data_IF_325455082602
#
_entry.id   IF_325455082602
#
_cell.length_a   1.000
_cell.length_b   1.000
_cell.length_c   1.000
_cell.angle_alpha   90.00
_cell.angle_beta   90.00
_cell.angle_gamma   90.00
#
_symmetry.space_group_name_H-M   'P 1'
#
loop_
_entity.id
_entity.type
_entity.pdbx_description
1 polymer ?
#
# COMPACT_ATOMS: atom_id res chain seq x y z
N UNK A 1 21.28 -12.51 7.32
CA UNK A 1 21.84 -11.75 6.60
C UNK A 1 20.19 -10.62 6.77
N UNK A 2 20.55 -9.75 7.68
CA UNK A 2 19.50 -8.90 7.54
C UNK A 2 19.56 -7.58 6.29
N UNK A 3 18.05 -7.17 6.06
CA UNK A 3 18.07 -5.85 5.43
C UNK A 3 18.29 -4.44 5.69
N UNK A 4 18.34 -4.28 7.74
CA UNK A 4 18.75 -3.47 8.02
C UNK A 4 20.20 -3.36 8.42
N UNK A 5 20.22 -2.01 8.57
CA UNK A 5 21.66 -1.82 9.05
C UNK A 5 21.89 -2.83 10.32
N UNK A 6 22.73 -4.17 9.99
CA UNK A 6 23.14 -4.25 11.71
C UNK A 6 24.04 -3.33 11.83
N UNK A 7 23.80 -2.46 12.49
CA UNK A 7 24.53 -1.45 13.41
C UNK A 7 24.15 -1.29 14.49
N UNK A 8 25.54 -1.09 15.14
CA UNK A 8 25.52 -0.27 16.53
C UNK A 8 24.79 1.24 16.28
N UNK A 9 23.97 1.21 17.46
CA UNK A 9 23.14 2.93 17.32
C UNK A 9 24.31 3.94 17.35
N UNK A 10 25.09 4.14 16.64
CA UNK A 10 25.56 5.94 16.06
C UNK A 10 24.99 6.49 15.96
N UNK A 11 24.92 7.48 16.36
CA UNK A 11 24.46 9.02 16.96
C UNK A 11 23.78 9.78 15.81
N UNK A 12 23.15 8.94 14.69
CA UNK A 12 23.22 9.69 13.45
C UNK A 12 21.82 9.49 13.18
N UNK A 13 21.38 10.79 13.37
CA UNK A 13 19.59 11.38 13.30
C UNK A 13 18.79 10.95 11.83
N UNK A 14 19.70 10.87 11.03
CA UNK A 14 18.57 9.85 9.71
C UNK A 14 18.78 8.46 9.70
N UNK A 15 19.69 7.85 10.27
CA UNK A 15 19.53 6.23 10.82
C UNK A 15 17.97 5.86 11.60
N UNK A 16 18.11 6.50 12.70
CA UNK A 16 16.90 6.89 13.35
C UNK A 16 15.51 7.09 12.81
N UNK A 17 15.66 8.42 12.10
CA UNK A 17 14.14 8.44 11.25
C UNK A 17 13.88 7.14 10.35
N UNK A 18 15.01 6.59 9.89
CA UNK A 18 14.81 5.55 8.28
C UNK A 18 14.08 4.29 9.68
N UNK A 19 14.94 3.91 10.79
CA UNK A 19 14.59 2.94 11.47
C UNK A 19 12.83 3.60 11.89
N UNK A 20 12.15 4.35 12.09
CA UNK A 20 10.76 5.00 12.62
C UNK A 20 9.90 4.68 11.17
N UNK A 21 10.37 5.11 10.41
CA UNK A 21 9.40 4.82 8.94
C UNK A 21 9.47 3.35 8.37
N UNK A 22 10.11 2.84 8.48
CA UNK A 22 10.43 1.24 8.40
C UNK A 22 9.77 0.73 9.30
N UNK A 23 9.46 1.19 10.73
CA UNK A 23 8.58 -0.14 11.52
C UNK A 23 7.17 0.37 11.36
N UNK A 24 6.87 1.77 11.22
CA UNK A 24 5.52 2.03 10.43
C UNK A 24 5.29 1.02 9.34
N UNK A 25 6.54 1.00 8.28
CA UNK A 25 5.76 0.30 6.73
C UNK A 25 5.95 -0.96 7.37
N UNK A 26 6.19 -1.90 8.53
CA UNK A 26 6.43 -2.88 8.66
C UNK A 26 4.96 -3.37 9.24
N UNK A 27 4.81 -2.26 10.36
CA UNK A 27 3.54 -2.13 10.96
C UNK A 27 2.20 -2.05 10.43
N UNK A 28 2.25 -1.29 9.39
CA UNK A 28 0.58 -1.05 8.39
C UNK A 28 0.92 -2.14 7.38
N UNK A 29 1.69 -3.20 6.79
CA UNK A 29 2.01 -4.31 5.80
C UNK A 29 1.41 -5.28 6.46
N UNK A 30 1.98 -5.80 7.80
CA UNK A 30 1.56 -6.57 8.47
C UNK A 30 -0.13 -6.54 8.81
N UNK A 31 -0.58 -5.83 9.92
CA UNK A 31 -2.11 -5.58 10.01
C UNK A 31 -2.69 -5.61 8.72
N UNK A 32 -2.84 -5.12 7.55
CA UNK A 32 -3.09 -4.64 6.17
C UNK A 32 -3.57 -6.21 6.12
N UNK A 33 -2.14 -7.47 5.77
CA UNK A 33 -2.32 -8.65 5.76
C UNK A 33 -2.96 -9.92 6.66
N UNK A 34 -2.71 -9.06 7.73
CA UNK A 34 -3.83 -10.32 8.22
C UNK A 34 -5.26 -10.03 8.67
N UNK A 35 -5.66 -8.71 9.03
CA UNK A 35 -7.04 -7.78 8.30
C UNK A 35 -7.62 -8.70 7.56
N UNK A 36 -6.95 -8.42 5.89
CA UNK A 36 -7.47 -8.61 4.77
C UNK A 36 -7.64 -10.03 4.99
N UNK A 37 -6.85 -11.12 5.96
CA UNK A 37 -6.92 -12.60 5.58
C UNK A 37 -8.25 -12.86 6.41
N UNK A 38 -8.35 -11.75 8.01
CA UNK A 38 -10.06 -11.85 8.27
C UNK A 38 -10.86 -11.92 7.47
N UNK A 39 -10.56 -10.44 6.48
CA UNK A 39 -12.38 -10.38 6.11
C UNK A 39 -12.56 -11.36 5.04
N UNK A 40 -11.33 -11.93 4.35
CA UNK A 40 -10.89 -13.06 3.11
C UNK A 40 -11.78 -14.31 4.34
N UNK A 41 -11.50 -14.54 4.91
CA UNK A 41 -12.43 -15.71 6.27
C UNK A 41 -13.28 -16.03 6.82
N UNK A 42 -14.47 -14.68 6.23
CA UNK A 42 -15.93 -14.48 7.05
C UNK A 42 -16.41 -15.81 6.40
N UNK A 43 -16.50 -15.83 5.51
CA UNK A 43 -17.37 -17.10 5.01
C UNK A 43 -17.04 -17.91 4.70
N UNK A 44 -15.90 -18.67 5.08
CA UNK A 44 -15.04 -19.46 4.68
C UNK A 44 -14.63 -20.78 5.75
N UNK A 45 -15.20 -22.18 5.97
CA UNK A 45 -15.21 -22.91 6.53
C UNK A 45 -14.31 -23.86 6.05
N UNK A 46 -13.22 -23.90 6.67
CA UNK A 46 -12.43 -24.90 6.59
C UNK A 46 -12.22 -26.50 7.13
N UNK A 47 -11.59 -27.45 6.32
CA UNK A 47 -11.54 -28.84 6.81
C UNK A 47 -11.32 -28.88 7.82
N UNK A 48 -10.41 -28.14 8.63
CA UNK A 48 -9.93 -28.89 10.18
C UNK A 48 -10.77 -27.68 11.12
N UNK A 49 -12.00 -27.56 10.92
CA UNK A 49 -12.76 -26.81 11.98
C UNK A 49 -13.28 -25.47 11.80
N UNK A 50 -12.04 -24.78 11.50
CA UNK A 50 -11.99 -23.54 11.38
C UNK A 50 -13.07 -22.46 10.59
N UNK A 51 -13.21 -21.35 10.70
CA UNK A 51 -14.08 -20.15 9.96
C UNK A 51 -14.63 -18.99 10.61
N UNK A 52 -15.58 -18.79 9.48
CA UNK A 52 -16.90 -17.74 10.20
C UNK A 52 -16.18 -16.63 10.60
N UNK A 53 -14.72 -15.93 10.04
CA UNK A 53 -14.47 -14.94 10.86
C UNK A 53 -15.21 -13.68 10.83
N UNK A 54 -15.89 -13.52 12.14
CA UNK A 54 -16.73 -12.28 11.91
C UNK A 54 -16.60 -10.71 12.52
N UNK A 55 -15.15 -10.65 12.87
CA UNK A 55 -14.45 -9.85 13.43
C UNK A 55 -13.12 -9.38 13.17
N UNK A 56 -12.67 -7.99 12.87
CA UNK A 56 -11.00 -7.74 12.79
C UNK A 56 -11.38 -5.99 13.96
N UNK A 57 -10.59 -6.33 14.73
CA UNK A 57 -10.41 -5.14 15.72
C UNK A 57 -8.79 -5.45 15.87
N UNK A 58 -7.96 -4.44 15.29
CA UNK A 58 -6.64 -4.75 15.84
C UNK A 58 -6.32 -3.79 16.81
N UNK A 59 -5.37 -4.27 17.72
CA UNK A 59 -4.88 -3.39 18.88
C UNK A 59 -3.60 -2.70 18.47
N UNK A 60 -3.55 -1.29 18.63
CA UNK A 60 -4.59 -0.91 19.43
C UNK A 60 -4.99 0.74 18.05
N UNK A 61 -6.16 1.86 18.38
CA UNK A 61 -6.15 2.48 17.71
C UNK A 61 -5.42 3.68 18.14
N UNK A 62 -5.01 4.50 19.63
CA UNK A 62 -4.67 5.63 19.72
C UNK A 62 -2.97 5.56 21.21
N UNK A 63 -2.51 5.97 20.88
CA UNK A 63 -1.77 6.35 22.22
C UNK A 63 -1.77 7.16 23.21
N UNK A 64 -1.57 7.04 24.78
CA UNK A 64 -1.85 8.22 25.74
C UNK A 64 -0.73 8.91 26.16
N UNK A 65 0.19 8.49 25.34
CA UNK A 65 1.36 9.51 25.50
C UNK A 65 2.49 9.43 24.45
N UNK A 66 3.39 10.04 24.32
CA UNK A 66 4.32 9.80 23.51
C UNK A 66 5.35 8.62 23.53
N UNK A 67 5.16 7.68 22.70
CA UNK A 67 5.85 6.07 23.22
C UNK A 67 5.76 5.47 21.81
N UNK A 68 6.79 4.20 21.86
CA UNK A 68 6.63 3.09 20.93
C UNK A 68 5.16 2.50 21.37
N UNK A 69 4.12 2.25 20.28
CA UNK A 69 3.03 1.32 20.43
C UNK A 69 2.98 1.24 19.30
N UNK A 70 1.32 -0.31 19.48
CA UNK A 70 0.85 -0.48 18.33
C UNK A 70 -0.21 0.18 18.26
N UNK A 71 -0.10 1.67 18.41
CA UNK A 71 -1.28 2.46 17.77
C UNK A 71 -1.12 2.97 16.34
N UNK A 72 -2.19 3.23 15.42
CA UNK A 72 -2.50 3.63 14.38
C UNK A 72 -2.23 4.97 14.67
N UNK A 73 -2.51 5.39 15.75
CA UNK A 73 -2.87 7.47 15.78
C UNK A 73 -2.04 7.66 17.10
N UNK A 74 -0.95 8.21 16.46
CA UNK A 74 0.11 8.98 17.63
C UNK A 74 -0.80 9.71 18.73
N UNK A 75 0.29 10.24 19.94
CA UNK A 75 -0.43 11.08 20.91
C UNK A 75 -0.02 12.26 19.93
N UNK A 76 -1.40 13.45 20.55
CA UNK A 76 -1.57 14.48 20.14
C UNK A 76 -2.56 14.24 18.26
N UNK A 77 -2.54 13.20 17.58
CA UNK A 77 -3.69 12.47 16.77
C UNK A 77 -3.34 12.59 15.72
N UNK A 78 -1.84 12.87 15.52
CA UNK A 78 -0.92 12.21 14.18
C UNK A 78 -1.76 10.78 13.69
N UNK A 79 -1.79 10.79 12.25
CA UNK A 79 -1.83 9.41 11.79
C UNK A 79 -0.32 8.76 11.38
N UNK A 80 -0.34 7.16 12.24
CA UNK A 80 0.81 6.79 11.45
C UNK A 80 0.44 6.16 9.88
N UNK A 81 1.42 5.14 9.27
CA UNK A 81 1.11 4.69 8.34
C UNK A 81 -0.03 3.36 8.14
N UNK A 82 0.43 3.14 9.31
CA UNK A 82 -1.19 2.15 9.73
C UNK A 82 -2.68 2.51 9.35
N UNK A 83 -2.73 3.83 10.13
CA UNK A 83 -3.96 4.58 9.63
C UNK A 83 -4.64 4.66 8.51
N UNK A 84 -4.12 5.27 7.59
CA UNK A 84 -4.06 5.17 6.15
C UNK A 84 -4.13 3.89 5.31
N UNK A 85 -3.97 2.73 5.67
CA UNK A 85 -3.90 1.51 5.37
C UNK A 85 -5.04 1.25 6.12
N UNK A 86 -5.45 1.43 7.18
CA UNK A 86 -6.74 0.55 7.84
C UNK A 86 -8.29 1.56 7.03
N UNK A 87 -7.77 2.47 6.49
CA UNK A 87 -8.84 3.03 6.23
C UNK A 87 -9.30 2.38 4.78
N UNK A 88 -8.08 1.82 4.07
CA UNK A 88 -7.86 1.04 3.00
C UNK A 88 -8.31 -0.05 3.31
N UNK A 89 -7.86 -1.24 3.90
CA UNK A 89 -8.01 -2.52 4.42
C UNK A 89 -9.81 -2.79 5.02
N UNK A 90 -10.05 -1.80 5.72
CA UNK A 90 -11.63 -1.54 5.74
C UNK A 90 -12.71 -0.96 5.02
N UNK A 91 -12.40 -0.70 3.61
CA UNK A 91 -13.28 -0.11 2.72
C UNK A 91 -14.73 -1.60 2.37
N UNK A 92 -15.74 -0.65 2.67
CA UNK A 92 -16.82 -2.10 2.15
C UNK A 92 -16.93 -2.73 1.07
N UNK A 93 -16.13 -2.13 0.13
CA UNK A 93 -15.96 -2.55 -1.09
C UNK A 93 -14.42 -3.08 -0.99
N UNK A 94 -13.88 -3.94 -1.19
CA UNK A 94 -12.04 -4.37 -0.87
C UNK A 94 -11.75 -5.51 -1.59
N UNK A 95 -10.40 -5.03 -2.55
CA UNK A 95 -10.02 -6.16 -3.38
C UNK A 95 -8.99 -6.82 -2.42
N UNK A 96 -8.64 -8.18 -2.25
CA UNK A 96 -7.83 -8.26 -1.71
C UNK A 96 -7.53 -9.58 -1.93
N UNK A 97 -5.90 -9.41 -3.05
CA UNK A 97 -5.26 -10.44 -3.65
C UNK A 97 -4.34 -11.26 -2.36
N UNK A 98 -3.94 -12.70 -2.80
CA UNK A 98 -3.28 -13.02 -1.86
C UNK A 98 -2.28 -14.35 -2.77
N UNK A 99 -1.31 -15.05 -2.14
CA UNK A 99 -0.45 -16.29 -2.68
C UNK A 99 -1.05 -17.02 -1.85
N UNK A 100 -1.27 -18.22 -2.75
CA UNK A 100 -1.30 -19.75 -2.07
C UNK A 100 0.04 -20.20 -2.43
N UNK A 101 0.07 -21.18 -1.09
CA UNK A 101 0.97 -22.07 -1.05
C UNK A 101 1.73 -22.59 -2.29
N UNK A 102 1.10 -22.98 -3.10
CA UNK A 102 0.95 -23.68 -4.72
C UNK A 102 1.64 -22.29 -5.82
N UNK A 103 2.33 -20.98 -5.15
CA UNK A 103 2.34 -19.99 -5.95
C UNK A 103 1.53 -19.78 -6.63
N UNK A 104 0.20 -20.09 -6.79
CA UNK A 104 -0.82 -19.43 -7.44
C UNK A 104 -1.27 -18.27 -6.64
N UNK A 105 -1.50 -16.90 -7.64
CA UNK A 105 -2.52 -15.60 -6.90
C UNK A 105 -3.83 -16.34 -6.59
N UNK A 106 -4.23 -15.54 -5.93
CA UNK A 106 -6.40 -15.48 -5.76
C UNK A 106 -6.54 -14.10 -5.22
N UNK A 107 -7.23 -13.35 -6.22
CA UNK A 107 -8.08 -12.32 -5.29
C UNK A 107 -9.30 -12.49 -5.43
N UNK A 108 -9.78 -11.95 -3.72
CA UNK A 108 -11.46 -12.42 -3.02
C UNK A 108 -11.56 -10.75 -3.17
N UNK A 109 -13.09 -10.71 -3.46
CA UNK A 109 -13.53 -9.24 -3.76
C UNK A 109 -14.89 -9.42 -2.76
N UNK A 110 -13.81 -8.84 -1.58
CA UNK A 110 -14.71 -8.47 -0.20
C UNK A 110 -16.35 -6.96 -0.84
N UNK A 111 -17.66 -7.36 -0.51
CA UNK A 111 -18.63 -6.63 -0.52
C UNK A 111 -19.52 -6.54 0.53
N UNK A 112 -18.95 -5.16 1.47
CA UNK A 112 -20.07 -5.33 2.58
C UNK A 112 -21.08 -4.34 2.49
N UNK A 113 -21.43 -3.95 1.14
CA UNK A 113 -22.72 -2.71 1.25
C UNK A 113 -23.88 -3.88 0.88
N UNK A 114 -25.00 -3.32 1.22
CA UNK A 114 -26.65 -4.18 0.99
C UNK A 114 -27.01 -4.33 -0.74
N UNK A 115 -25.96 -3.92 -1.28
CA UNK A 115 -26.35 -3.69 -3.14
C UNK A 115 -25.52 -4.94 -3.79
N UNK A 116 -25.93 -4.95 -5.28
CA UNK A 116 -24.76 -5.96 -6.07
C UNK A 116 -23.95 -4.75 -6.50
N UNK A 117 -23.26 -5.05 -7.20
CA UNK A 117 -22.14 -4.76 -8.16
C UNK A 117 -22.46 -5.31 -9.45
N UNK A 118 -22.96 -4.52 -10.70
CA UNK A 118 -22.66 -5.47 -12.15
C UNK A 118 -21.62 -4.11 -13.05
N UNK A 119 -21.53 -5.22 -13.60
CA UNK A 119 -20.54 -4.67 -15.31
C UNK A 119 -19.25 -4.25 -14.36
N UNK A 120 -18.61 -5.23 -13.75
CA UNK A 120 -17.42 -5.00 -12.94
C UNK A 120 -16.20 -5.23 -14.00
N UNK A 121 -15.33 -4.74 -13.85
CA UNK A 121 -14.60 -5.31 -14.30
C UNK A 121 -13.22 -5.24 -13.65
N UNK A 122 -12.45 -6.28 -13.63
CA UNK A 122 -11.04 -5.88 -12.46
C UNK A 122 -9.98 -5.99 -13.54
N UNK A 123 -9.21 -4.60 -13.63
CA UNK A 123 -8.02 -4.67 -14.63
C UNK A 123 -6.87 -5.08 -13.50
N UNK A 124 -5.87 -6.16 -13.80
CA UNK A 124 -4.65 -6.73 -13.50
C UNK A 124 -3.34 -5.82 -14.32
N UNK A 125 -2.83 -5.50 -13.73
CA UNK A 125 -1.25 -4.79 -13.86
C UNK A 125 -0.16 -6.11 -13.56
N UNK A 126 0.25 -6.17 -14.19
CA UNK A 126 2.23 -6.26 -13.89
C UNK A 126 2.87 -5.85 -14.33
N UNK A 127 3.95 -5.33 -13.10
CA UNK A 127 4.57 -4.26 -13.20
C UNK A 127 5.93 -4.73 -12.98
N UNK A 128 6.58 -3.86 -13.36
CA UNK A 128 8.42 -4.15 -12.70
C UNK A 128 9.32 -2.75 -11.86
N UNK A 129 9.73 -2.68 -11.14
CA UNK A 129 10.25 -1.80 -10.36
C UNK A 129 11.35 -0.73 -11.23
N UNK A 130 11.56 -1.60 -12.44
CA UNK A 130 12.76 -0.79 -13.18
C UNK A 130 11.85 -0.16 -14.40
N UNK A 131 10.54 -0.02 -14.65
CA UNK A 131 9.62 0.95 -15.29
C UNK A 131 8.67 1.22 -14.72
N UNK A 132 7.79 2.21 -15.07
CA UNK A 132 6.49 2.81 -14.81
C UNK A 132 5.49 2.35 -15.61
N UNK A 133 5.97 1.52 -17.04
CA UNK A 133 4.62 0.84 -17.88
C UNK A 133 4.69 -0.45 -17.64
N UNK A 134 3.28 -1.10 -17.25
CA UNK A 134 3.34 -2.41 -17.08
C UNK A 134 4.11 -3.51 -18.16
N UNK A 135 4.69 -4.42 -17.47
CA UNK A 135 4.87 -5.70 -18.28
C UNK A 135 3.94 -6.15 -18.91
N UNK A 136 2.49 -6.42 -18.43
CA UNK A 136 1.50 -6.16 -19.42
C UNK A 136 -0.09 -6.37 -18.48
N UNK A 137 -1.35 -6.05 -18.90
CA UNK A 137 -2.33 -5.88 -18.90
C UNK A 137 -3.66 -6.79 -18.79
N UNK A 138 -3.95 -7.56 -17.99
CA UNK A 138 -5.08 -7.67 -18.25
C UNK A 138 -6.53 -7.42 -17.61
N UNK A 139 -7.65 -7.88 -18.18
CA UNK A 139 -8.84 -7.06 -17.46
C UNK A 139 -9.73 -8.49 -17.92
N UNK A 140 -10.40 -8.50 -16.79
CA UNK A 140 -11.26 -9.85 -16.35
C UNK A 140 -13.17 -9.26 -15.80
N UNK A 141 -13.60 -9.18 -16.73
CA UNK A 141 -15.39 -9.51 -16.50
C UNK A 141 -15.45 -9.88 -14.97
N UNK A 142 -15.73 -9.15 -14.00
CA UNK A 142 -16.32 -9.97 -12.91
C UNK A 142 -17.95 -9.98 -12.60
N UNK A 143 -18.71 -9.04 -13.74
CA UNK A 143 -19.87 -9.06 -14.11
C UNK A 143 -21.08 -9.40 -13.18
N UNK A 144 -20.74 -9.92 -12.07
CA UNK A 144 -21.81 -10.08 -10.72
C UNK A 144 -20.98 -10.49 -9.58
N UNK A 145 -20.68 -9.44 -9.24
CA UNK A 145 -20.52 -9.43 -7.51
C UNK A 145 -21.87 -9.33 -6.55
N UNK A 146 -22.57 -10.50 -6.69
CA UNK A 146 -23.84 -10.71 -5.46
C UNK A 146 -23.43 -10.21 -4.49
N UNK A 147 -24.13 -9.83 -4.13
CA UNK A 147 -24.92 -9.74 -2.37
C UNK A 147 -24.96 -10.81 -2.27
N UNK A 148 -23.80 -11.64 -1.02
CA UNK A 148 -24.36 -12.56 0.16
C UNK A 148 -25.11 -12.05 1.06
N UNK A 149 -26.43 -12.16 1.79
CA UNK A 149 -26.96 -11.73 2.75
C UNK A 149 -26.20 -11.24 4.24
N UNK A 150 -25.88 -9.80 4.65
CA UNK A 150 -25.78 -9.14 5.87
C UNK A 150 -23.90 -10.24 6.42
N UNK A 151 -23.42 -11.11 5.79
CA UNK A 151 -22.04 -12.19 6.66
C UNK A 151 -22.02 -13.16 5.77
N UNK A 152 -21.76 -12.69 4.67
CA UNK A 152 -20.51 -12.72 3.88
C UNK A 152 -19.87 -12.69 2.05
N UNK A 153 -18.75 -12.63 2.57
CA UNK A 153 -17.95 -12.39 1.70
C UNK A 153 -17.97 -12.75 -0.07
N UNK A 154 -17.98 -11.96 -1.09
CA UNK A 154 -17.88 -12.92 -2.72
C UNK A 154 -16.53 -13.33 -2.87
N UNK A 155 -16.19 -14.18 -3.37
CA UNK A 155 -14.96 -14.84 -3.32
C UNK A 155 -14.66 -15.49 -5.07
N UNK A 156 -14.55 -14.52 -5.99
CA UNK A 156 -14.23 -14.86 -6.86
C UNK A 156 -12.75 -14.97 -7.18
N UNK A 157 -11.52 -16.44 -7.24
CA UNK A 157 -10.59 -16.45 -7.15
C UNK A 157 -10.41 -16.74 -8.42
N UNK A 158 -9.10 -16.22 -9.07
CA UNK A 158 -8.46 -16.08 -10.06
C UNK A 158 -7.00 -16.68 -9.88
N UNK A 159 -6.84 -17.83 -10.46
CA UNK A 159 -5.32 -18.52 -10.32
C UNK A 159 -4.26 -17.89 -11.62
N UNK A 160 -3.74 -17.17 -10.99
CA UNK A 160 -2.77 -17.21 -12.30
C UNK A 160 -1.21 -17.99 -11.82
N UNK A 161 -0.62 -18.37 -12.25
CA UNK A 161 0.82 -19.57 -12.52
C UNK A 161 1.78 -18.14 -12.80
N UNK A 162 3.04 -18.37 -11.72
CA UNK A 162 3.77 -17.60 -11.71
C UNK A 162 5.01 -18.45 -11.98
N UNK A 163 6.05 -17.54 -12.81
CA UNK A 163 5.67 -16.59 -13.85
C UNK A 163 4.91 -17.08 -14.88
N UNK A 164 4.35 -16.13 -15.31
CA UNK A 164 3.25 -16.09 -16.62
C UNK A 164 4.34 -16.88 -18.08
N UNK A 165 4.20 -17.88 -18.75
CA UNK A 165 4.79 -18.26 -19.48
C UNK A 165 5.37 -17.11 -20.58
N UNK A 166 4.68 -16.19 -20.80
CA UNK A 166 5.15 -15.01 -21.46
C UNK A 166 6.25 -14.07 -20.65
N UNK A 167 6.45 -14.26 -19.30
CA UNK A 167 7.45 -13.83 -18.34
C UNK A 167 8.32 -14.68 -18.32
N UNK A 168 8.99 -15.48 -18.83
CA UNK A 168 10.22 -16.40 -19.19
C UNK A 168 11.06 -15.64 -19.91
N UNK A 169 10.94 -14.73 -20.75
CA UNK A 169 12.30 -14.00 -21.35
C UNK A 169 12.55 -13.13 -20.86
N UNK A 170 11.84 -12.63 -19.45
CA UNK A 170 12.84 -11.39 -18.56
C UNK A 170 13.70 -12.33 -17.71
N UNK A 171 14.95 -11.92 -17.75
CA UNK A 171 15.84 -12.29 -16.59
C UNK A 171 14.60 -12.88 -15.32
N UNK A 172 15.00 -13.68 -14.54
CA UNK A 172 14.03 -14.41 -13.63
C UNK A 172 13.94 -13.32 -12.10
N UNK A 173 15.51 -12.92 -12.66
CA UNK A 173 15.88 -11.98 -11.24
C UNK A 173 15.13 -9.94 -11.74
N UNK A 174 13.93 -9.91 -12.66
CA UNK A 174 13.93 -8.72 -12.97
C UNK A 174 12.06 -8.45 -13.16
N UNK A 175 11.79 -9.36 -12.82
CA UNK A 175 10.09 -9.91 -12.81
C UNK A 175 9.94 -10.15 -11.68
N UNK A 176 10.09 -8.84 -10.39
CA UNK A 176 9.67 -8.87 -9.29
C UNK A 176 8.02 -7.95 -9.46
N UNK A 177 6.95 -8.61 -9.57
CA UNK A 177 5.77 -8.28 -9.95
C UNK A 177 5.02 -7.71 -8.68
N UNK A 178 4.64 -6.63 -9.31
CA UNK A 178 3.66 -5.36 -8.27
C UNK A 178 2.18 -5.59 -9.30
N UNK A 179 1.61 -6.74 -8.44
CA UNK A 179 0.35 -7.20 -9.07
C UNK A 179 -0.96 -6.14 -8.81
N UNK A 180 -0.94 -4.85 -9.72
CA UNK A 180 -1.91 -3.87 -9.64
C UNK A 180 -3.42 -4.52 -9.73
N UNK A 181 -4.39 -3.82 -9.09
CA UNK A 181 -5.57 -4.29 -9.23
C UNK A 181 -6.49 -3.08 -9.39
N UNK A 182 -7.37 -3.25 -9.94
CA UNK A 182 -8.66 -1.81 -10.51
C UNK A 182 -9.78 -2.33 -10.94
N UNK A 183 -10.84 -1.12 -10.07
CA UNK A 183 -11.96 -1.59 -10.63
C UNK A 183 -12.54 -0.04 -11.17
N UNK A 184 -12.91 -0.34 -12.29
CA UNK A 184 -14.01 0.78 -12.84
C UNK A 184 -15.37 1.25 -12.34
N UNK A 185 -15.26 1.31 -11.50
CA UNK A 185 -16.61 2.54 -11.03
C UNK A 185 -16.77 3.92 -10.39
N UNK A 186 -17.34 4.99 -10.50
CA UNK A 186 -17.13 6.05 -10.37
C UNK A 186 -16.23 6.45 -8.81
N UNK A 187 -17.86 5.31 -8.11
CA UNK A 187 -17.43 5.67 -6.67
C UNK A 187 -16.59 4.37 -6.17
N UNK A 188 -15.79 3.45 -6.77
CA UNK A 188 -14.96 2.52 -6.40
C UNK A 188 -13.60 2.72 -6.92
N UNK A 189 -12.90 3.71 -6.89
CA UNK A 189 -11.38 4.18 -7.37
C UNK A 189 -10.34 3.07 -6.26
N UNK A 190 -9.93 1.64 -6.12
CA UNK A 190 -9.14 1.25 -5.12
C UNK A 190 -8.21 0.64 -6.28
N UNK A 191 -6.76 1.12 -5.89
CA UNK A 191 -5.61 0.73 -5.92
C UNK A 191 -5.06 -0.60 -5.18
N UNK A 192 -5.10 -1.94 -5.07
CA UNK A 192 -4.31 -2.88 -4.18
C UNK A 192 -2.67 -3.78 -5.25
N UNK A 193 -1.93 -3.64 -4.21
CA UNK A 193 -0.59 -3.94 -4.64
C UNK A 193 -0.52 -5.48 -3.75
N UNK A 194 -0.29 -6.71 -4.74
CA UNK A 194 0.33 -7.63 -4.15
C UNK A 194 2.22 -7.98 -5.20
N UNK A 195 3.05 -8.39 -3.61
CA UNK A 195 4.45 -8.60 -4.03
C UNK A 195 4.64 -9.96 -3.97
N UNK A 196 5.37 -10.23 -5.34
CA UNK A 196 5.43 -11.61 -5.50
C UNK A 196 6.82 -11.92 -4.84
N UNK A 197 7.76 -11.00 -4.91
CA UNK A 197 8.79 -11.30 -3.65
C UNK A 197 8.68 -9.84 -3.00
N UNK A 198 9.36 -10.17 -1.46
CA UNK A 198 9.42 -9.43 -0.92
C UNK A 198 10.52 -7.94 -1.17
N UNK A 199 10.22 -6.80 -1.27
CA UNK A 199 11.49 -5.26 -1.30
C UNK A 199 12.40 -5.83 -1.24
N UNK A 200 12.35 -6.77 -0.08
CA UNK A 200 13.78 -7.32 0.47
C UNK A 200 14.75 -8.43 -0.17
N UNK A 201 14.06 -8.66 -0.96
CA UNK A 201 14.74 -9.97 -2.33
C UNK A 201 14.75 -9.22 -3.76
N UNK A 202 14.30 -8.53 -3.82
CA UNK A 202 14.69 -8.13 -5.57
C UNK A 202 15.21 -6.93 -5.53
N UNK A 203 15.90 -5.82 -6.60
CA UNK A 203 15.76 -5.14 -7.00
C UNK A 203 15.30 -4.01 -7.41
N UNK A 204 15.33 -3.11 -6.31
CA UNK A 204 14.41 -1.69 -6.93
C UNK A 204 15.40 -0.38 -6.96
N UNK A 205 14.68 -0.05 -8.41
CA UNK A 205 15.58 1.13 -8.81
C UNK A 205 15.31 2.46 -7.66
N UNK A 206 16.48 3.33 -7.62
CA UNK A 206 16.09 4.44 -6.33
C UNK A 206 14.79 5.56 -7.06
N UNK A 207 14.11 5.32 -6.82
CA UNK A 207 13.20 6.08 -7.17
C UNK A 207 13.37 7.84 -6.33
N UNK A 208 13.09 8.64 -7.05
CA UNK A 208 13.60 10.70 -7.04
C UNK A 208 11.81 11.20 -7.07
N UNK A 209 11.60 10.48 -5.74
CA UNK A 209 10.19 11.32 -5.50
C UNK A 209 10.45 12.70 -5.25
N UNK A 210 9.68 13.66 -6.15
CA UNK A 210 9.80 15.01 -5.67
C UNK A 210 8.22 15.57 -5.69
N UNK A 211 8.07 16.77 -4.76
CA UNK A 211 7.48 17.87 -4.51
C UNK A 211 7.43 19.07 -6.05
N UNK A 212 6.58 18.65 -7.14
CA UNK A 212 6.75 19.70 -8.35
C UNK A 212 5.73 21.04 -8.62
N UNK A 213 4.68 20.49 -7.61
CA UNK A 213 3.73 21.64 -7.23
C UNK A 213 3.07 21.96 -5.96
N UNK A 214 2.77 22.17 -5.34
CA UNK A 214 2.11 22.56 -3.83
C UNK A 214 1.32 24.19 -3.98
N UNK A 215 -0.31 24.11 -3.90
CA UNK A 215 -0.95 25.22 -3.87
C UNK A 215 -2.27 24.89 -3.17
N UNK A 216 -3.02 26.27 -2.67
CA UNK A 216 -3.96 26.04 -2.16
C UNK A 216 -5.36 26.12 -2.76
N UNK A 217 -5.92 24.70 -2.35
CA UNK A 217 -7.61 24.74 -3.17
C UNK A 217 -8.26 24.97 -2.37
N UNK A 218 -8.39 25.11 -0.55
CA UNK A 218 -9.09 25.77 -0.35
C UNK A 218 -8.94 26.46 1.14
N UNK A 219 -10.16 26.74 2.17
CA UNK A 219 -9.92 27.03 3.46
C UNK A 219 -9.36 25.93 4.13
N UNK A 220 -7.87 25.69 4.16
CA UNK A 220 -6.93 24.70 5.24
C UNK A 220 -6.38 23.63 3.96
N UNK A 221 -6.65 24.02 3.02
CA UNK A 221 -6.50 22.60 2.09
C UNK A 221 -5.37 23.11 1.12
N UNK A 222 -4.98 21.95 0.94
CA UNK A 222 -3.64 22.12 -0.18
C UNK A 222 -3.36 21.11 -0.74
N UNK A 223 -3.07 21.49 -2.16
CA UNK A 223 -3.13 20.58 -3.32
C UNK A 223 -1.37 19.89 -3.36
N UNK A 224 -0.76 18.77 -3.94
CA UNK A 224 0.51 18.28 -3.35
C UNK A 224 0.83 17.56 -4.77
N UNK A 225 1.01 17.98 -5.66
CA UNK A 225 1.71 17.07 -7.62
C UNK A 225 3.01 16.52 -7.21
N UNK A 226 3.47 15.26 -6.31
CA UNK A 226 4.17 14.80 -6.81
C UNK A 226 4.79 13.77 -7.90
N UNK A 227 5.96 13.90 -8.06
CA UNK A 227 6.38 12.85 -9.38
C UNK A 227 7.79 12.23 -9.01
N UNK A 228 7.89 11.36 -10.15
CA UNK A 228 8.76 10.05 -9.74
C UNK A 228 9.22 9.39 -10.97
N UNK A 229 10.50 9.39 -10.94
CA UNK A 229 11.38 8.86 -11.66
C UNK A 229 11.24 7.09 -12.58
N UNK A 230 11.55 6.44 -11.06
CA UNK A 230 10.67 5.47 -11.17
C UNK A 230 9.67 4.69 -9.66
N UNK A 231 9.13 3.37 -9.85
CA UNK A 231 8.26 2.56 -8.99
C UNK A 231 8.62 3.33 -7.79
N UNK A 232 8.01 4.21 -6.99
CA UNK A 232 8.61 4.69 -5.38
C UNK A 232 7.32 3.89 -4.70
N UNK A 233 7.67 3.23 -3.48
CA UNK A 233 7.49 2.01 -2.45
C UNK A 233 7.12 3.01 -1.27
N UNK A 234 5.88 2.86 -0.75
CA UNK A 234 5.44 3.61 0.62
C UNK A 234 5.77 4.81 0.59
N UNK A 235 5.70 5.86 -0.28
CA UNK A 235 5.83 7.19 -0.59
C UNK A 235 4.85 7.49 1.01
N UNK A 236 5.88 8.08 1.52
CA UNK A 236 5.58 8.99 3.01
C UNK A 236 5.77 10.86 2.81
N UNK A 237 5.25 11.46 2.91
CA UNK A 237 4.70 12.71 3.14
C UNK A 237 4.81 13.32 4.70
N UNK A 238 5.47 13.73 4.95
CA UNK A 238 5.42 14.13 6.39
C UNK A 238 5.32 15.64 6.83
N UNK A 239 4.92 16.71 7.56
CA UNK A 239 5.19 17.96 8.04
C UNK A 239 4.37 17.79 9.49
N UNK A 240 5.31 18.91 10.16
CA UNK A 240 5.10 19.26 11.86
C UNK A 240 4.05 20.27 11.83
N UNK A 241 2.78 19.98 10.64
CA UNK A 241 2.09 21.04 11.30
C UNK A 241 0.41 19.78 10.94
N UNK A 242 -0.68 20.34 12.23
CA UNK A 242 -1.43 19.22 12.31
C UNK A 242 -2.57 19.16 11.30
N UNK A 243 -2.93 18.04 10.82
CA UNK A 243 -3.74 17.94 9.57
C UNK A 243 -3.71 16.48 9.12
N UNK A 244 -4.21 16.22 8.45
CA UNK A 244 -4.40 14.91 7.49
C UNK A 244 -4.26 14.94 6.31
N UNK A 245 -3.53 14.08 5.57
CA UNK A 245 -3.36 13.55 4.42
C UNK A 245 -4.32 12.86 3.46
N UNK A 246 -4.65 13.00 2.07
CA UNK A 246 -5.67 12.35 1.54
C UNK A 246 -5.25 11.40 1.14
N UNK A 247 -4.23 10.92 1.27
CA UNK A 247 -3.07 9.57 1.58
C UNK A 247 -1.79 9.89 1.67
N UNK A 248 -1.54 8.13 2.24
CA UNK A 248 -0.09 8.55 2.79
C UNK A 248 0.67 7.02 2.89
N UNK A 249 1.78 6.44 2.37
CA UNK A 249 2.21 5.65 2.42
C UNK A 249 2.09 4.58 1.37
N UNK A 250 1.80 5.22 0.73
CA UNK A 250 0.79 4.65 -0.92
C UNK A 250 2.27 4.05 -1.82
N UNK A 251 2.03 3.28 -2.59
CA UNK A 251 2.94 2.68 -3.93
C UNK A 251 2.51 3.98 -4.82
N UNK A 252 3.72 4.45 -5.86
CA UNK A 252 3.19 5.67 -6.91
C UNK A 252 4.04 4.62 -7.95
N UNK A 253 3.21 4.37 -8.80
CA UNK A 253 3.20 3.35 -10.04
C UNK A 253 3.31 4.36 -11.37
N UNK A 254 2.93 5.47 -10.81
CA UNK A 254 2.68 6.59 -12.39
C UNK A 254 3.69 7.91 -11.95
N UNK A 255 3.62 8.50 -12.87
CA UNK A 255 5.00 9.09 -12.79
C UNK A 255 4.49 10.62 -12.48
N UNK A 256 3.33 10.73 -11.98
CA UNK A 256 3.08 11.60 -11.22
C UNK A 256 1.62 11.27 -10.15
N UNK A 257 1.17 11.97 -9.48
CA UNK A 257 0.31 11.56 -8.35
C UNK A 257 -0.01 12.85 -7.60
N UNK A 258 -1.15 12.95 -7.29
CA UNK A 258 -1.52 14.69 -6.59
C UNK A 258 -2.26 13.96 -4.84
N UNK A 259 -1.70 14.44 -3.70
CA UNK A 259 -2.30 14.00 -2.69
C UNK A 259 -2.61 15.53 -2.25
N UNK A 260 -3.72 15.07 -1.06
CA UNK A 260 -4.53 16.73 -0.61
C UNK A 260 -3.57 16.97 0.99
N UNK A 261 -3.70 17.75 1.18
CA UNK A 261 -3.51 17.89 2.58
C UNK A 261 -4.75 18.45 3.21
N UNK A 262 -5.41 18.67 4.39
CA UNK A 262 -6.41 19.27 5.53
C UNK A 262 -5.00 19.88 6.35
N UNK A 263 -5.11 21.06 6.62
CA UNK A 263 -4.80 21.50 7.80
C UNK A 263 -5.87 21.95 9.12
N UNK A 264 -5.70 21.62 10.50
CA UNK A 264 -6.93 21.85 11.17
C UNK A 264 -6.62 22.99 11.65
N UNK A 265 -5.42 23.59 11.31
CA UNK A 265 -5.22 25.64 11.73
C UNK A 265 -5.31 26.20 10.68
N UNK A 266 -4.98 27.93 10.46
CA UNK A 266 -4.57 28.56 9.27
C UNK A 266 -2.96 28.29 9.02
N UNK A 267 -2.69 28.07 7.66
CA UNK A 267 -1.20 27.34 7.11
C UNK A 267 -1.28 28.26 5.56
N UNK A 268 0.27 28.65 5.63
CA UNK A 268 0.11 29.61 4.77
C UNK A 268 1.13 28.30 3.49
N UNK A 269 0.67 28.54 1.97
CA UNK A 269 1.67 27.53 1.29
C UNK A 269 3.27 28.11 1.34
N UNK A 270 3.52 29.05 2.04
CA UNK A 270 5.00 28.76 1.67
C UNK A 270 5.31 28.28 3.47
N UNK A 271 5.04 28.27 4.12
CA UNK A 271 4.94 27.48 5.74
C UNK A 271 5.11 25.84 5.57
N UNK A 272 3.65 25.81 4.66
CA UNK A 272 4.07 24.39 4.54
C UNK A 272 4.63 23.52 3.76
N UNK A 273 5.65 24.57 2.50
CA UNK A 273 6.32 24.01 1.49
C UNK A 273 8.05 23.96 2.34
N UNK A 274 7.63 24.51 3.34
CA UNK A 274 9.48 24.94 3.71
C UNK A 274 9.44 23.42 5.03
N UNK A 275 8.32 22.77 5.59
CA UNK A 275 8.48 22.06 6.59
C UNK A 275 7.81 20.53 5.82
N UNK A 276 7.38 20.49 4.69
CA UNK A 276 6.91 19.11 4.18
C UNK A 276 8.03 18.62 3.36
N UNK A 277 8.33 17.19 3.88
CA UNK A 277 9.26 16.00 3.18
C UNK A 277 8.39 15.18 2.64
N UNK A 278 9.10 14.53 1.86
CA UNK A 278 8.96 13.00 1.37
C UNK A 278 9.93 12.22 1.45
N UNK A 279 9.63 10.60 2.24
CA UNK A 279 10.63 9.90 1.73
C UNK A 279 9.34 8.46 0.88
N UNK A 280 10.82 7.78 0.23
CA UNK A 280 10.40 6.55 -0.41
C UNK A 280 10.97 5.69 0.59
N UNK A 281 10.48 4.27 0.08
CA UNK A 281 11.30 2.45 0.70
C UNK A 281 12.77 2.74 0.05
N UNK A 282 12.95 3.32 -1.19
CA UNK A 282 14.19 3.21 -1.60
C UNK A 282 15.95 4.34 -1.57
N UNK A 283 14.77 5.58 -0.52
CA UNK A 283 15.95 6.08 -0.11
C UNK A 283 16.39 5.97 1.44
N UNK A 284 15.79 4.53 2.12
CA UNK A 284 16.18 4.13 3.40
C UNK A 284 17.24 2.98 3.11
N UNK A 285 17.45 2.17 1.55
CA UNK A 285 18.54 1.74 1.33
C UNK A 285 19.91 2.29 1.29
N UNK A 286 21.02 1.42 1.17
CA UNK A 286 22.37 2.17 1.44
C UNK A 286 22.77 1.46 -0.27
N UNK A 287 23.47 2.25 -0.30
CA UNK A 287 24.03 2.52 -2.12
C UNK A 287 24.69 1.21 -1.90
N UNK A 288 25.26 0.92 -1.03
CA UNK A 288 26.21 -0.70 -1.22
C UNK A 288 25.54 -2.15 -1.32
N UNK A 289 24.24 -1.92 -0.66
CA UNK A 289 22.98 -2.83 -0.60
C UNK A 289 22.61 -2.77 -2.09
N UNK A 290 22.19 -1.72 -2.74
CA UNK A 290 21.22 -2.02 -3.93
C UNK A 290 22.31 -2.98 -4.94
N UNK A 291 21.82 -4.25 -4.75
CA UNK A 291 22.17 -5.22 -5.37
C UNK A 291 22.10 -4.78 -6.86
N UNK A 292 23.09 -4.84 -7.31
CA UNK A 292 22.87 -4.36 -9.00
C UNK A 292 22.34 -5.30 -9.66
N UNK A 293 21.78 -4.82 -10.88
CA UNK A 293 21.32 -6.11 -11.59
C UNK A 293 22.44 -7.12 -12.06
N UNK A 294 22.71 -8.31 -11.83
CA UNK A 294 23.28 -9.29 -12.21
C UNK A 294 23.14 -9.20 -13.77
N UNK A 295 24.56 -8.98 -14.74
CA UNK A 295 24.65 -8.46 -16.01
C UNK A 295 24.37 -9.78 -16.89
#
# INVERSE_FOLDING_TARGET
KSWYRERELNDDSEEFRDFLYLTQVHQAVAVKTETEFYRRAFNVFYSNGEGYTSGALYWQLNSIWPTASWSSIEYGGRWKMLHYYARNFFRPFLISPWRTSGGSVRVTIINDFLMNFENLTLDIEILSYLQLEPLKKVSYDISKVHRKSCLSSYKKTFSFTTPAPSLQKTKKEHVFSLLKLRMELPSINQKVYLFFTAPKFTYIQRAKVKIVNLSKTGKNQFSILLKTDAVALYVWLETDYEGVFSDNGFIMTKKTETIFFKSNSPLSVKNLRKNISVTSLSDTIDDKNIRKPLK
#
